data_IF_283255825995
#
_entry.id   IF_283255825995
#
_cell.length_a   1.000
_cell.length_b   1.000
_cell.length_c   1.000
_cell.angle_alpha   90.00
_cell.angle_beta   90.00
_cell.angle_gamma   90.00
#
_symmetry.space_group_name_H-M   'P 1'
#
loop_
_entity.id
_entity.type
_entity.pdbx_description
1 polymer ?
#
# COMPACT_ATOMS: atom_id res chain seq x y z
N UNK A 1 -8.73 9.40 23.73
CA UNK A 1 -8.79 10.03 22.96
C UNK A 1 -9.07 9.62 21.44
N UNK A 2 -10.68 9.80 20.64
CA UNK A 2 -11.16 9.11 19.96
C UNK A 2 -10.25 9.05 18.60
N UNK A 3 -10.80 8.77 17.69
CA UNK A 3 -10.32 8.71 16.11
C UNK A 3 -10.27 9.72 15.41
N UNK A 4 -11.60 10.15 15.55
CA UNK A 4 -12.66 11.28 14.99
C UNK A 4 -12.51 12.96 15.68
N UNK A 5 -11.42 12.55 16.69
CA UNK A 5 -11.65 13.77 17.00
C UNK A 5 -9.79 14.38 16.72
N UNK A 6 -9.62 13.04 16.14
CA UNK A 6 -7.84 13.20 15.87
C UNK A 6 -7.89 13.97 14.06
N UNK A 7 -8.83 13.09 13.67
CA UNK A 7 -9.25 12.90 11.70
C UNK A 7 -9.99 13.94 11.39
N UNK A 8 -10.63 14.73 12.30
CA UNK A 8 -11.08 15.79 11.78
C UNK A 8 -10.81 17.38 12.57
N UNK A 9 -10.51 18.26 11.60
CA UNK A 9 -10.34 19.66 12.30
C UNK A 9 -12.04 20.57 12.94
N UNK A 10 -11.60 20.92 13.44
CA UNK A 10 -12.79 22.14 14.71
C UNK A 10 -13.83 22.87 13.55
N UNK A 11 -12.86 22.65 12.03
CA UNK A 11 -14.38 23.10 11.15
C UNK A 11 -14.91 21.69 10.66
N UNK A 12 -15.16 20.89 10.58
CA UNK A 12 -15.08 19.11 10.54
C UNK A 12 -14.83 19.20 8.80
N UNK A 13 -13.29 20.00 8.79
CA UNK A 13 -12.33 19.24 7.55
C UNK A 13 -11.39 18.27 8.26
N UNK A 14 -11.27 17.01 6.63
CA UNK A 14 -10.27 16.42 6.95
C UNK A 14 -8.52 16.74 7.74
N UNK A 15 -7.80 16.53 8.49
CA UNK A 15 -6.93 16.67 9.01
C UNK A 15 -6.02 16.08 8.25
N UNK A 16 -5.32 16.70 7.07
CA UNK A 16 -4.24 15.69 6.66
C UNK A 16 -2.57 15.87 7.46
N UNK A 17 -2.69 16.50 7.95
CA UNK A 17 -1.56 16.65 8.75
C UNK A 17 -1.58 15.32 10.28
N UNK A 18 -3.01 15.39 10.49
CA UNK A 18 -2.24 13.32 11.20
C UNK A 18 -1.99 12.08 10.71
N UNK A 19 -1.03 11.62 11.25
CA UNK A 19 -0.02 10.81 10.83
C UNK A 19 -0.70 9.64 10.42
N UNK A 20 -2.04 9.43 10.82
CA UNK A 20 -2.60 8.00 10.16
C UNK A 20 -3.69 8.18 9.01
N UNK A 21 -3.93 9.76 9.04
CA UNK A 21 -4.22 10.28 7.55
C UNK A 21 -2.90 10.34 6.84
N UNK A 22 -2.20 11.07 7.18
CA UNK A 22 -1.00 11.28 6.33
C UNK A 22 -0.23 10.00 5.37
N UNK A 23 -0.31 8.68 6.74
CA UNK A 23 -0.25 7.19 6.04
C UNK A 23 -0.75 6.94 5.26
N UNK A 24 -2.08 7.14 5.42
CA UNK A 24 -2.92 6.12 4.66
C UNK A 24 -3.42 6.87 3.25
N UNK A 25 -2.78 8.00 2.87
CA UNK A 25 -2.81 8.67 1.36
C UNK A 25 -1.93 7.86 0.25
N UNK A 26 -2.00 6.84 -0.05
CA UNK A 26 -1.53 5.88 -1.08
C UNK A 26 -1.36 6.60 -1.55
N UNK A 27 -2.17 7.04 -2.82
CA UNK A 27 -1.94 7.48 -3.75
C UNK A 27 -0.63 8.74 -3.86
N UNK A 28 -0.43 9.77 -3.33
CA UNK A 28 0.10 10.03 -3.37
C UNK A 28 1.61 9.95 -2.59
N UNK A 29 2.04 8.79 -1.97
CA UNK A 29 3.24 8.22 -1.61
C UNK A 29 3.65 7.04 -3.25
N UNK A 30 2.69 7.15 -3.69
CA UNK A 30 2.88 5.93 -4.82
C UNK A 30 3.15 6.72 -6.44
N UNK A 31 2.95 8.13 -6.35
CA UNK A 31 3.20 9.06 -7.43
C UNK A 31 4.38 9.35 -7.15
N UNK A 32 5.16 9.23 -5.90
CA UNK A 32 6.69 9.68 -6.00
C UNK A 32 7.34 8.06 -6.32
N UNK A 33 7.12 7.03 -5.75
CA UNK A 33 7.54 5.87 -6.01
C UNK A 33 7.74 5.19 -7.63
N UNK A 34 6.89 5.47 -8.52
CA UNK A 34 6.49 5.38 -9.84
C UNK A 34 7.26 6.50 -10.56
N UNK A 35 8.00 7.58 -10.02
CA UNK A 35 8.92 8.46 -10.84
C UNK A 35 10.38 7.54 -10.94
N UNK A 36 11.18 6.43 -9.96
CA UNK A 36 11.74 5.35 -9.92
C UNK A 36 11.62 4.24 -10.12
N UNK A 37 10.15 3.44 -10.21
CA UNK A 37 10.16 2.10 -10.06
C UNK A 37 8.88 2.10 -11.28
N UNK A 38 8.65 1.15 -12.10
CA UNK A 38 7.35 0.75 -12.99
C UNK A 38 6.28 0.25 -12.19
N UNK A 39 5.76 0.73 -12.67
CA UNK A 39 4.20 -0.10 -11.86
C UNK A 39 4.06 -1.75 -11.57
N UNK A 40 4.46 -1.77 -12.76
CA UNK A 40 4.38 -3.52 -12.77
C UNK A 40 5.62 -4.30 -12.04
N UNK A 41 6.42 -3.37 -11.26
CA UNK A 41 7.33 -4.17 -10.15
C UNK A 41 7.07 -3.80 -8.93
N UNK A 42 5.14 -3.32 -8.42
CA UNK A 42 4.84 -2.81 -7.65
C UNK A 42 3.78 -4.77 -7.26
N UNK A 43 3.97 -5.03 -5.78
CA UNK A 43 2.43 -6.03 -5.79
C UNK A 43 1.62 -5.28 -4.52
N UNK A 44 0.25 -4.78 -4.68
CA UNK A 44 -0.63 -4.58 -3.79
C UNK A 44 -0.99 -6.00 -3.16
N UNK A 45 -0.45 -5.74 -1.90
CA UNK A 45 -1.82 -7.08 -1.07
C UNK A 45 -2.75 -6.55 -0.56
N UNK A 46 -3.99 -7.33 -0.58
CA UNK A 46 -5.08 -7.15 0.35
C UNK A 46 -5.04 -7.31 2.26
N UNK A 47 -4.68 -6.55 2.72
CA UNK A 47 -4.79 -6.83 4.49
C UNK A 47 -5.90 -7.14 4.52
N UNK A 48 -7.30 -7.13 3.95
CA UNK A 48 -8.70 -7.71 4.75
C UNK A 48 -8.45 -9.09 4.52
N UNK A 49 -7.71 -9.52 3.42
CA UNK A 49 -7.71 -11.09 2.74
C UNK A 49 -6.68 -11.54 3.39
N UNK A 50 -5.27 -11.08 3.45
CA UNK A 50 -3.67 -11.50 4.32
C UNK A 50 -4.55 -11.79 6.02
N UNK A 51 -5.20 -11.24 6.62
CA UNK A 51 -5.76 -11.53 8.30
C UNK A 51 -6.77 -13.02 7.80
N UNK A 52 -7.73 -12.90 6.46
CA UNK A 52 -8.41 -14.40 6.25
C UNK A 52 -8.78 -15.57 6.20
N UNK A 53 -7.53 -15.31 5.03
CA UNK A 53 -7.13 -16.00 4.12
C UNK A 53 -4.94 -16.26 3.64
N UNK A 54 -4.56 -15.99 4.52
CA UNK A 54 -3.16 -15.72 4.95
C UNK A 54 -1.85 -16.54 3.90
N UNK A 55 -2.66 -17.90 3.72
CA UNK A 55 -2.52 -18.77 2.91
C UNK A 55 -2.21 -18.51 1.16
N UNK A 56 -3.13 -18.24 1.03
CA UNK A 56 -3.22 -17.59 -0.68
C UNK A 56 -2.91 -16.31 -1.08
N UNK A 57 -2.86 -15.81 -0.31
CA UNK A 57 -2.16 -13.89 -0.23
C UNK A 57 -0.25 -14.67 -0.04
N UNK A 58 0.04 -15.00 0.31
CA UNK A 58 1.73 -15.78 0.78
C UNK A 58 1.66 -16.43 -0.71
N UNK A 59 1.20 -17.16 -0.95
CA UNK A 59 0.94 -18.38 -2.44
C UNK A 59 1.09 -16.89 -3.71
N UNK A 60 0.57 -15.53 -3.72
CA UNK A 60 -0.05 -14.75 -4.46
C UNK A 60 1.55 -13.80 -4.36
N UNK A 61 1.89 -13.66 -3.51
CA UNK A 61 3.28 -13.17 -2.88
C UNK A 61 4.57 -13.47 -3.65
N UNK A 62 4.41 -15.19 -3.50
CA UNK A 62 5.30 -15.70 -3.70
C UNK A 62 5.41 -15.68 -5.32
N UNK A 63 4.30 -16.42 -6.05
CA UNK A 63 3.94 -16.30 -7.41
C UNK A 63 4.64 -14.92 -8.44
N UNK A 64 4.42 -13.81 -7.56
CA UNK A 64 4.81 -12.41 -7.65
C UNK A 64 6.06 -12.49 -8.24
N UNK A 65 6.82 -13.06 -7.01
CA UNK A 65 8.45 -13.15 -7.07
C UNK A 65 8.96 -13.62 -7.90
N UNK A 66 8.48 -14.99 -7.62
CA UNK A 66 9.41 -15.91 -9.09
C UNK A 66 8.64 -15.27 -10.49
N UNK A 67 8.00 -14.11 -10.99
CA UNK A 67 7.68 -13.62 -11.90
C UNK A 67 8.66 -12.73 -12.06
N UNK A 68 9.12 -12.03 -11.49
CA UNK A 68 10.00 -11.01 -11.14
C UNK A 68 11.58 -11.66 -11.77
N UNK A 69 11.71 -12.76 -10.58
CA UNK A 69 13.10 -13.18 -10.82
C UNK A 69 13.12 -14.10 -12.46
N UNK A 70 12.28 -14.17 -12.98
CA UNK A 70 12.34 -14.75 -14.22
C UNK A 70 12.72 -13.27 -15.51
N UNK A 71 11.96 -12.43 -15.27
CA UNK A 71 12.44 -11.36 -15.99
C UNK A 71 13.41 -10.35 -15.20
N UNK A 72 14.38 -10.70 -14.42
CA UNK A 72 15.09 -10.21 -14.38
C UNK A 72 16.69 -10.58 -14.49
N UNK A 73 16.71 -11.99 -15.06
CA UNK A 73 17.35 -13.08 -15.42
C UNK A 73 17.93 -13.45 -16.91
N UNK A 74 16.88 -12.45 -17.83
CA UNK A 74 16.62 -12.24 -19.09
C UNK A 74 18.31 -11.28 -19.52
N UNK A 75 19.44 -11.85 -20.03
CA UNK A 75 20.35 -11.12 -20.31
C UNK A 75 20.15 -10.42 -21.38
#
# INVERSE_FOLDING_TARGET
>A
MNFEDAAFTSNNTINESFYGIYSARYGDHMEKWLKYFNLSQFHFVDGEKLITEPVLEVNNFHNCFSIYANFSFVP
#
